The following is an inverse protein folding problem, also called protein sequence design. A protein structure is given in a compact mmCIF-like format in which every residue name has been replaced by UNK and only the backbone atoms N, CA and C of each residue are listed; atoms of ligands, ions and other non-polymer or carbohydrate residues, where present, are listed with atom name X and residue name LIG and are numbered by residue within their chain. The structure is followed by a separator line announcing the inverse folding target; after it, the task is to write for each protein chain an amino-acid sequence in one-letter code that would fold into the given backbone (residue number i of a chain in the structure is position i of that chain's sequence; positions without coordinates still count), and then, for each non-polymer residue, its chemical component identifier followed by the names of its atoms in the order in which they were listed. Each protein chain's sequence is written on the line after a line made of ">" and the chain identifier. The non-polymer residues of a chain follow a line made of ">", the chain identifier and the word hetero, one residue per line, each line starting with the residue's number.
data_IF_959922364813
#
_entry.id   IF_959922364813
#
_cell.length_a   1.000
_cell.length_b   1.000
_cell.length_c   1.000
_cell.angle_alpha   90.00
_cell.angle_beta   90.00
_cell.angle_gamma   90.00
#
_symmetry.space_group_name_H-M   'P 1'
#
loop_
_entity.id
_entity.type
_entity.pdbx_description
1 polymer ?
#
# COMPACT_ATOMS: atom_id res chain seq x y z
N UNK A 1 49.74 8.68 63.74
CA UNK A 1 50.75 9.72 63.72
C UNK A 1 52.17 9.16 63.64
N UNK A 2 52.57 9.68 62.20
CA UNK A 2 53.77 9.16 62.07
C UNK A 2 53.96 10.19 60.44
N UNK A 3 54.18 11.45 60.30
CA UNK A 3 54.71 11.88 58.82
C UNK A 3 55.63 10.97 58.31
N UNK A 4 55.70 11.32 57.11
CA UNK A 4 56.37 10.95 56.48
C UNK A 4 56.83 11.45 55.17
N UNK A 5 57.32 12.83 55.08
CA UNK A 5 57.65 13.00 53.89
C UNK A 5 57.75 12.90 52.57
N UNK A 6 57.24 12.68 51.38
CA UNK A 6 58.31 11.83 50.53
C UNK A 6 57.52 13.16 49.18
N UNK A 7 59.15 13.61 48.68
CA UNK A 7 59.06 14.95 47.95
C UNK A 7 59.05 13.89 46.64
N UNK A 8 58.18 14.67 45.67
CA UNK A 8 58.10 14.46 43.73
C UNK A 8 58.69 15.73 43.37
N UNK A 9 60.06 15.99 42.40
CA UNK A 9 60.04 16.65 41.56
C UNK A 9 59.24 17.00 40.15
N UNK A 10 58.67 17.85 39.54
CA UNK A 10 58.68 18.35 38.23
C UNK A 10 58.73 17.72 37.22
N UNK A 11 57.42 18.23 36.26
CA UNK A 11 57.55 18.12 35.28
C UNK A 11 57.22 19.06 34.56
N UNK A 12 57.63 20.06 33.22
CA UNK A 12 57.12 20.46 32.39
C UNK A 12 55.78 21.36 32.11
N UNK A 13 55.76 22.60 32.26
CA UNK A 13 55.21 23.25 31.11
C UNK A 13 55.72 22.85 29.85
N UNK A 14 54.81 23.14 28.53
CA UNK A 14 54.90 23.27 27.14
C UNK A 14 53.97 23.05 26.40
N UNK A 15 52.71 23.22 25.72
CA UNK A 15 52.97 24.63 24.23
C UNK A 15 52.17 24.67 23.74
N UNK A 16 51.22 25.58 23.75
CA UNK A 16 50.32 25.74 22.98
C UNK A 16 50.44 26.24 21.55
N UNK A 17 49.90 25.03 20.91
CA UNK A 17 50.21 25.27 19.37
C UNK A 17 48.67 25.93 18.71
N UNK A 18 48.81 26.63 18.31
CA UNK A 18 47.99 27.43 17.36
C UNK A 18 48.03 26.86 15.58
N UNK A 19 47.43 26.45 14.83
CA UNK A 19 47.81 26.19 13.89
C UNK A 19 46.86 26.77 12.78
N UNK A 20 48.17 27.59 12.28
CA UNK A 20 48.21 28.68 10.99
C UNK A 20 47.04 28.95 10.00
N UNK A 21 46.54 30.05 10.10
CA UNK A 21 45.77 30.53 8.92
C UNK A 21 46.66 30.82 7.39
N UNK A 22 46.83 29.91 6.93
CA UNK A 22 47.31 30.07 5.32
C UNK A 22 47.05 28.79 4.62
N UNK A 23 45.83 29.00 3.71
CA UNK A 23 45.23 28.60 2.06
C UNK A 23 44.02 29.22 1.52
N UNK A 24 43.92 30.07 1.07
CA UNK A 24 42.92 30.51 0.53
C UNK A 24 42.89 30.04 -1.02
N UNK A 25 42.12 29.70 -1.70
CA UNK A 25 42.09 28.94 -2.96
C UNK A 25 41.22 30.64 -3.45
N UNK A 26 41.99 31.03 -4.31
CA UNK A 26 41.63 31.77 -5.63
C UNK A 26 40.46 32.26 -5.96
N UNK A 27 39.62 32.95 -6.57
CA UNK A 27 38.92 33.84 -7.10
C UNK A 27 39.28 33.58 -8.32
N UNK A 28 38.13 32.65 -8.77
CA UNK A 28 37.64 32.08 -10.39
C UNK A 28 36.93 33.22 -10.85
N UNK A 29 37.03 34.39 -11.45
CA UNK A 29 36.35 35.37 -12.31
C UNK A 29 35.06 34.79 -12.92
N UNK A 30 34.17 35.32 -12.72
CA UNK A 30 33.10 35.70 -13.71
C UNK A 30 33.39 35.77 -15.06
N UNK A 31 32.95 34.68 -15.54
CA UNK A 31 32.74 35.02 -17.32
C UNK A 31 31.09 35.52 -17.17
N UNK A 32 31.45 36.75 -18.40
CA UNK A 32 30.19 37.34 -18.94
C UNK A 32 29.60 36.76 -20.07
N UNK A 33 28.34 35.94 -19.63
CA UNK A 33 27.68 35.56 -21.01
C UNK A 33 26.70 37.02 -21.72
N UNK A 34 27.22 36.82 -23.30
CA UNK A 34 26.94 38.09 -23.69
C UNK A 34 25.27 37.40 -24.55
N UNK A 35 24.49 38.22 -24.10
CA UNK A 35 23.41 38.56 -25.28
C UNK A 35 23.51 38.48 -26.66
N UNK A 36 22.10 38.11 -27.31
CA UNK A 36 21.96 38.04 -29.13
C UNK A 36 22.59 37.42 -29.89
N UNK A 37 21.85 36.55 -30.88
CA UNK A 37 21.97 35.96 -31.59
C UNK A 37 20.81 35.74 -32.45
N UNK A 38 19.99 36.57 -33.07
CA UNK A 38 18.82 35.61 -33.87
C UNK A 38 19.02 35.14 -34.73
N UNK A 39 18.48 33.59 -34.96
CA UNK A 39 18.09 32.68 -36.21
C UNK A 39 16.55 32.95 -35.88
N UNK A 40 16.49 33.74 -36.90
CA UNK A 40 15.00 33.44 -38.18
C UNK A 40 14.91 32.00 -39.01
N UNK A 41 14.04 31.37 -38.85
CA UNK A 41 13.56 30.11 -39.71
C UNK A 41 12.36 29.86 -40.23
N UNK A 42 12.20 30.77 -41.23
CA UNK A 42 11.13 30.49 -41.99
C UNK A 42 10.84 28.88 -42.27
N UNK A 43 10.20 28.38 -42.18
CA UNK A 43 9.00 26.96 -43.01
C UNK A 43 7.75 27.35 -42.91
N UNK A 44 6.94 27.53 -43.85
CA UNK A 44 5.68 27.53 -44.33
C UNK A 44 5.66 26.03 -44.18
N UNK A 45 4.18 25.47 -43.59
CA UNK A 45 2.69 25.42 -44.81
C UNK A 45 3.37 24.16 -45.68
N UNK A 46 2.34 23.46 -45.08
CA UNK A 46 1.65 21.96 -46.08
C UNK A 46 1.27 21.12 -45.07
N UNK A 47 -0.09 20.81 -44.52
CA UNK A 47 -0.90 19.80 -45.89
C UNK A 47 -1.60 18.88 -44.31
N UNK A 48 -2.82 19.40 -43.87
CA UNK A 48 -4.34 19.25 -44.75
C UNK A 48 -4.50 17.73 -45.11
N UNK A 49 -4.59 16.76 -43.95
CA UNK A 49 -5.73 15.46 -44.40
C UNK A 49 -5.37 14.56 -43.40
N UNK A 50 -6.97 15.13 -42.70
CA UNK A 50 -7.08 13.28 -41.85
C UNK A 50 -8.75 13.47 -41.92
N UNK A 51 -9.68 13.13 -42.83
CA UNK A 51 -11.05 13.40 -42.71
C UNK A 51 -11.27 11.70 -42.36
N UNK A 52 -12.07 12.03 -41.63
CA UNK A 52 -13.08 10.55 -41.26
C UNK A 52 -12.99 9.93 -41.03
N UNK A 53 -13.29 9.28 -40.13
CA UNK A 53 -13.48 7.75 -39.64
C UNK A 53 -14.81 7.89 -38.26
N UNK A 54 -16.21 8.34 -38.84
CA UNK A 54 -17.26 8.27 -37.92
C UNK A 54 -17.35 6.78 -38.10
N UNK A 55 -17.71 5.47 -37.42
CA UNK A 55 -17.85 4.41 -37.40
C UNK A 55 -17.87 3.36 -36.70
N UNK A 56 -19.72 3.79 -36.43
CA UNK A 56 -20.25 2.76 -35.73
C UNK A 56 -19.50 1.38 -34.58
N UNK A 57 -19.76 2.07 -33.47
CA UNK A 57 -20.09 1.05 -32.43
C UNK A 57 -21.32 0.91 -31.00
N UNK A 58 -22.11 0.92 -31.53
CA UNK A 58 -23.50 0.90 -30.65
C UNK A 58 -23.77 -0.55 -31.27
N UNK A 59 -24.19 -1.25 -30.14
CA UNK A 59 -25.51 -2.37 -29.98
C UNK A 59 -24.25 -3.87 -29.94
N UNK A 60 -23.84 -4.47 -28.83
CA UNK A 60 -23.80 -5.88 -28.78
C UNK A 60 -23.78 -5.79 -26.97
N UNK A 61 -25.35 -5.48 -26.84
CA UNK A 61 -26.22 -6.03 -25.22
C UNK A 61 -27.10 -6.44 -25.71
N UNK A 62 -27.33 -7.76 -25.26
CA UNK A 62 -28.48 -8.58 -25.55
C UNK A 62 -28.31 -10.04 -26.41
N UNK A 63 -27.60 -10.66 -25.92
CA UNK A 63 -28.65 -12.20 -26.27
C UNK A 63 -28.65 -13.05 -24.97
N UNK A 64 -28.68 -13.13 -23.71
CA UNK A 64 -29.15 -14.25 -22.95
C UNK A 64 -30.08 -14.93 -23.52
N UNK A 65 -29.95 -16.22 -23.90
CA UNK A 65 -30.73 -17.33 -24.29
C UNK A 65 -31.37 -17.68 -23.42
N UNK A 66 -32.67 -18.12 -23.76
CA UNK A 66 -33.92 -18.39 -22.81
C UNK A 66 -33.33 -20.26 -22.79
N UNK A 67 -33.23 -20.17 -21.14
CA UNK A 67 -33.11 -21.53 -20.31
C UNK A 67 -33.96 -22.68 -21.00
N UNK A 68 -34.12 -23.28 -21.58
CA UNK A 68 -34.91 -24.56 -22.01
C UNK A 68 -35.40 -25.21 -20.98
N UNK A 69 -36.21 -25.09 -20.77
CA UNK A 69 -37.24 -25.53 -19.72
C UNK A 69 -37.20 -27.60 -19.79
N UNK A 70 -36.39 -27.69 -18.87
CA UNK A 70 -36.14 -29.12 -18.33
C UNK A 70 -38.14 -29.70 -18.30
N UNK A 71 -38.73 -30.45 -19.20
CA UNK A 71 -39.97 -31.08 -18.74
C UNK A 71 -39.16 -32.28 -18.33
N UNK A 72 -39.95 -32.90 -16.95
CA UNK A 72 -39.64 -33.91 -16.20
C UNK A 72 -39.17 -33.86 -15.05
N UNK A 73 -40.35 -33.88 -14.15
CA UNK A 73 -40.49 -34.41 -12.73
C UNK A 73 -42.31 -34.21 -12.58
N UNK A 74 -42.46 -35.88 -12.63
CA UNK A 74 -43.96 -35.99 -12.13
C UNK A 74 -43.91 -35.42 -10.64
N UNK A 75 -44.68 -34.97 -10.14
CA UNK A 75 -44.99 -35.00 -8.83
C UNK A 75 -46.93 -35.41 -8.48
N UNK A 76 -46.83 -37.02 -8.48
CA UNK A 76 -48.22 -37.39 -8.13
C UNK A 76 -48.28 -37.88 -6.36
N UNK A 77 -48.08 -37.23 -6.08
CA UNK A 77 -48.21 -37.38 -4.91
C UNK A 77 -48.77 -35.88 -3.67
N UNK A 78 -49.63 -35.38 -3.58
CA UNK A 78 -49.80 -34.17 -2.43
C UNK A 78 -51.32 -34.53 -2.65
N UNK A 79 -51.58 -34.89 -1.09
CA UNK A 79 -53.11 -35.18 -0.88
C UNK A 79 -53.79 -33.69 -0.43
N UNK A 80 -54.90 -34.20 -0.36
CA UNK A 80 -55.85 -33.01 -0.61
C UNK A 80 -56.05 -31.67 0.30
N UNK A 81 -54.77 -31.06 0.18
CA UNK A 81 -55.03 -29.69 0.67
C UNK A 81 -56.04 -28.68 0.95
N UNK A 82 -56.58 -29.12 2.09
CA UNK A 82 -57.85 -27.76 2.45
C UNK A 82 -57.29 -26.54 1.42
N UNK A 83 -58.46 -26.14 0.93
CA UNK A 83 -57.97 -24.65 -0.10
C UNK A 83 -58.84 -24.12 1.12
N UNK A 84 -57.91 -23.14 1.80
CA UNK A 84 -58.63 -22.41 2.81
C UNK A 84 -58.65 -21.13 2.49
N UNK A 85 -60.55 -21.11 2.63
CA UNK A 85 -61.50 -19.94 1.42
C UNK A 85 -60.94 -18.83 2.73
N UNK A 86 -60.04 -17.83 1.37
CA UNK A 86 -59.79 -16.74 2.48
C UNK A 86 -60.66 -15.70 2.13
N UNK A 87 -60.93 -15.31 3.50
CA UNK A 87 -62.48 -14.43 3.59
C UNK A 87 -62.74 -13.53 2.13
N UNK A 88 -63.94 -13.70 1.89
CA UNK A 88 -64.26 -12.68 0.70
C UNK A 88 -64.38 -11.28 1.77
N UNK A 89 -63.09 -10.18 1.36
CA UNK A 89 -63.07 -8.99 1.99
C UNK A 89 -64.89 -7.95 1.65
N UNK A 90 -65.40 -8.17 1.95
CA UNK A 90 -66.46 -7.37 1.34
C UNK A 90 -66.07 -5.70 1.58
N UNK A 91 -65.59 -5.57 0.98
CA UNK A 91 -65.24 -4.22 0.47
C UNK A 91 -66.84 -2.89 0.09
N UNK A 92 -67.48 -3.06 1.23
CA UNK A 92 -68.64 -2.36 2.01
C UNK A 92 -67.35 -1.51 1.97
N UNK A 93 -67.58 -0.25 1.37
CA UNK A 93 -66.66 0.92 1.97
C UNK A 93 -67.43 1.41 3.21
N UNK A 94 -67.46 0.89 4.40
CA UNK A 94 -68.01 1.73 5.76
C UNK A 94 -66.79 3.26 5.99
N UNK A 95 -67.96 3.64 5.44
CA UNK A 95 -67.30 5.41 5.86
C UNK A 95 -67.56 5.49 7.12
N UNK A 96 -66.95 5.26 7.85
CA UNK A 96 -66.34 5.26 9.25
C UNK A 96 -66.30 7.10 9.08
N UNK A 97 -67.39 7.90 9.84
CA UNK A 97 -67.27 9.28 10.18
C UNK A 97 -65.61 8.98 11.25
N UNK A 98 -65.14 9.63 10.77
CA UNK A 98 -63.71 10.27 11.69
C UNK A 98 -64.19 10.91 12.79
N UNK A 99 -63.76 10.31 13.96
CA UNK A 99 -64.07 10.30 15.57
C UNK A 99 -63.98 11.85 15.65
N UNK A 100 -64.75 12.46 16.31
CA UNK A 100 -64.66 13.86 16.40
C UNK A 100 -63.94 14.44 17.83
N UNK A 101 -62.69 14.03 17.71
CA UNK A 101 -62.13 14.58 18.75
C UNK A 101 -60.51 13.94 18.65
N UNK A 102 -60.10 13.57 17.28
CA UNK A 102 -58.53 13.23 17.43
C UNK A 102 -57.73 14.34 17.38
N UNK A 103 -56.81 14.90 18.40
CA UNK A 103 -55.73 15.85 18.30
C UNK A 103 -54.80 15.51 16.54
N UNK A 104 -55.51 16.46 15.64
CA UNK A 104 -54.92 16.50 14.56
C UNK A 104 -53.12 16.26 14.68
N UNK A 105 -52.76 14.96 14.61
CA UNK A 105 -51.14 14.95 14.68
C UNK A 105 -50.16 16.03 14.37
N UNK A 106 -49.32 16.60 15.19
CA UNK A 106 -48.75 18.05 14.80
C UNK A 106 -47.36 17.38 13.29
N UNK A 107 -47.38 16.49 13.08
CA UNK A 107 -46.64 15.91 11.94
C UNK A 107 -47.90 16.40 10.35
N UNK A 108 -48.93 15.81 10.54
CA UNK A 108 -50.28 15.49 9.89
C UNK A 108 -50.87 17.20 9.59
N UNK A 109 -50.77 18.02 9.95
CA UNK A 109 -50.64 19.29 10.28
C UNK A 109 -50.02 19.83 9.51
N UNK A 110 -48.63 20.05 9.93
CA UNK A 110 -47.34 20.19 9.30
C UNK A 110 -47.05 19.81 8.20
N UNK A 111 -47.38 18.56 7.38
CA UNK A 111 -47.26 18.05 6.14
C UNK A 111 -48.18 18.37 5.41
N UNK A 112 -49.19 18.55 5.93
CA UNK A 112 -50.81 19.51 5.35
C UNK A 112 -50.87 20.68 4.54
N UNK A 113 -50.12 21.28 5.46
CA UNK A 113 -49.93 22.59 5.97
C UNK A 113 -48.43 23.47 4.52
N UNK A 114 -47.65 22.51 4.60
CA UNK A 114 -46.43 21.92 3.69
C UNK A 114 -46.83 22.33 2.19
N UNK A 115 -48.06 20.79 2.32
CA UNK A 115 -48.33 21.02 0.90
C UNK A 115 -49.29 21.67 0.35
N UNK A 116 -50.08 22.26 1.36
CA UNK A 116 -50.79 23.22 0.67
C UNK A 116 -49.88 24.76 0.33
N UNK A 117 -48.83 25.16 0.62
CA UNK A 117 -47.56 25.85 0.31
C UNK A 117 -47.00 25.70 -0.85
N UNK A 118 -46.68 24.54 -1.10
CA UNK A 118 -46.72 23.87 -2.58
C UNK A 118 -47.26 24.03 -3.47
N UNK A 119 -48.32 24.29 -3.66
CA UNK A 119 -49.73 24.17 -4.37
C UNK A 119 -49.74 25.99 -5.09
N UNK A 120 -49.04 26.89 -3.94
CA UNK A 120 -49.36 28.32 -4.25
C UNK A 120 -47.68 28.82 -4.93
N UNK A 121 -47.10 28.18 -5.28
CA UNK A 121 -45.67 29.10 -5.82
C UNK A 121 -44.44 27.40 -6.66
N UNK A 122 -45.81 27.27 -7.38
CA UNK A 122 -45.17 26.26 -8.23
C UNK A 122 -43.69 25.85 -9.08
N UNK A 123 -43.45 27.32 -9.16
CA UNK A 123 -42.03 27.74 -9.95
C UNK A 123 -41.62 27.77 -8.94
N UNK A 124 -41.51 27.72 -7.62
CA UNK A 124 -40.13 28.37 -6.74
C UNK A 124 -40.03 26.73 -6.31
N UNK A 125 -40.80 25.82 -5.77
CA UNK A 125 -40.90 24.42 -5.72
C UNK A 125 -39.86 24.12 -6.57
N UNK A 126 -40.46 24.17 -7.84
CA UNK A 126 -39.83 23.43 -9.37
C UNK A 126 -38.65 24.02 -9.33
N UNK A 127 -38.26 25.73 -9.05
CA UNK A 127 -36.69 25.71 -8.91
C UNK A 127 -35.51 25.33 -7.72
N UNK A 128 -36.19 25.46 -6.65
CA UNK A 128 -35.66 24.43 -5.62
C UNK A 128 -35.09 23.11 -5.94
N UNK A 129 -35.72 22.09 -6.64
CA UNK A 129 -35.63 20.84 -7.00
C UNK A 129 -34.62 20.64 -7.91
N UNK A 130 -34.55 22.02 -8.95
CA UNK A 130 -33.47 22.02 -10.23
C UNK A 130 -32.05 22.40 -9.55
N UNK A 131 -32.11 23.26 -8.16
CA UNK A 131 -30.84 23.59 -7.41
C UNK A 131 -30.57 22.35 -6.76
N UNK A 132 -31.58 21.98 -6.15
CA UNK A 132 -31.11 20.48 -5.04
C UNK A 132 -30.48 19.42 -5.72
N UNK A 133 -31.18 18.98 -7.18
CA UNK A 133 -30.40 18.22 -8.10
C UNK A 133 -29.30 18.37 -8.95
N UNK A 134 -28.99 19.98 -8.88
CA UNK A 134 -27.97 20.33 -9.57
C UNK A 134 -26.56 19.86 -8.42
N UNK A 135 -27.12 20.41 -7.31
CA UNK A 135 -26.07 19.78 -6.17
C UNK A 135 -25.64 18.62 -6.70
N UNK A 136 -27.02 17.71 -6.42
CA UNK A 136 -26.44 16.52 -6.04
C UNK A 136 -25.70 16.02 -7.09
N UNK A 137 -26.12 16.39 -8.31
CA UNK A 137 -25.40 16.09 -9.71
C UNK A 137 -24.36 16.70 -9.74
N UNK A 138 -23.34 17.73 -9.13
CA UNK A 138 -22.07 18.34 -8.64
C UNK A 138 -21.17 17.23 -7.94
N UNK A 139 -22.26 16.80 -6.88
CA UNK A 139 -21.38 16.10 -5.95
C UNK A 139 -20.75 15.05 -6.54
N UNK A 140 -22.02 14.06 -6.80
CA UNK A 140 -21.87 12.89 -7.47
C UNK A 140 -20.32 13.09 -8.67
N UNK A 141 -20.47 13.85 -10.00
CA UNK A 141 -19.76 14.28 -10.74
C UNK A 141 -18.21 14.58 -9.77
N UNK A 142 -18.29 14.91 -9.12
CA UNK A 142 -16.92 15.12 -8.01
C UNK A 142 -16.41 14.13 -7.71
N UNK A 143 -17.24 12.80 -7.04
CA UNK A 143 -17.05 11.46 -6.57
C UNK A 143 -16.84 10.84 -7.47
N UNK A 144 -16.92 11.06 -9.08
CA UNK A 144 -16.75 10.14 -9.87
C UNK A 144 -15.43 10.46 -10.34
N UNK A 145 -15.33 11.49 -10.65
CA UNK A 145 -13.53 12.41 -10.98
C UNK A 145 -12.64 12.25 -9.83
N UNK A 146 -12.98 11.99 -8.18
CA UNK A 146 -11.95 11.64 -7.37
C UNK A 146 -11.54 10.17 -7.54
N UNK A 147 -12.71 9.47 -8.00
CA UNK A 147 -12.71 7.93 -8.14
C UNK A 147 -11.57 7.45 -9.01
N UNK A 148 -11.93 8.37 -10.07
CA UNK A 148 -11.04 8.19 -11.78
C UNK A 148 -9.48 8.61 -11.44
N UNK A 149 -9.10 8.95 -10.92
CA UNK A 149 -8.06 9.62 -10.47
C UNK A 149 -7.61 8.94 -9.31
N UNK A 150 -8.08 8.48 -8.20
CA UNK A 150 -7.52 7.67 -7.46
C UNK A 150 -7.26 6.06 -8.35
N UNK A 151 -7.81 5.70 -8.66
CA UNK A 151 -7.40 4.54 -10.13
C UNK A 151 -6.19 5.00 -10.69
N UNK A 152 -6.34 5.98 -11.24
CA UNK A 152 -5.08 6.20 -12.47
C UNK A 152 -3.53 6.50 -10.77
N UNK A 153 -3.98 6.93 -10.18
CA UNK A 153 -2.86 6.83 -8.91
C UNK A 153 -2.54 5.11 -8.41
N UNK A 154 -3.55 4.91 -8.63
CA UNK A 154 -3.39 3.46 -7.91
C UNK A 154 -2.84 2.68 -9.03
N UNK A 155 -3.14 2.48 -10.32
CA UNK A 155 -2.45 2.24 -11.36
C UNK A 155 -1.03 2.49 -11.24
N UNK A 156 -0.51 3.62 -11.35
CA UNK A 156 0.93 4.06 -11.49
C UNK A 156 1.97 3.53 -9.97
N UNK A 157 1.32 3.51 -9.02
CA UNK A 157 1.97 2.97 -8.04
C UNK A 157 1.90 1.59 -8.10
N UNK A 158 1.31 0.32 -8.53
CA UNK A 158 1.27 -0.61 -9.15
C UNK A 158 1.94 -0.79 -10.49
N UNK A 159 2.39 -0.28 -11.11
CA UNK A 159 3.43 -0.39 -11.94
C UNK A 159 4.34 -0.22 -11.40
N UNK A 160 4.61 0.86 -10.71
CA UNK A 160 6.31 1.12 -10.11
C UNK A 160 6.44 -0.22 -9.16
N UNK A 161 5.44 -1.02 -8.69
CA UNK A 161 5.52 -2.17 -7.73
C UNK A 161 5.89 -3.52 -8.84
N UNK A 162 5.28 -3.14 -9.81
CA UNK A 162 5.32 -4.62 -10.61
C UNK A 162 7.08 -4.64 -10.99
N UNK A 163 7.25 -3.32 -11.75
CA UNK A 163 8.74 -3.24 -12.20
C UNK A 163 9.79 -3.80 -11.66
N UNK A 164 9.54 -3.28 -9.83
CA UNK A 164 10.31 -3.61 -8.80
C UNK A 164 10.80 -4.95 -8.41
N UNK A 165 9.49 -5.60 -8.08
CA UNK A 165 9.33 -6.84 -7.73
C UNK A 165 9.31 -7.91 -8.66
N UNK A 166 9.12 -8.03 -10.06
CA UNK A 166 8.90 -8.97 -10.65
C UNK A 166 9.53 -8.19 -12.42
N UNK A 167 9.77 -7.42 -12.43
CA UNK A 167 10.87 -6.70 -13.48
C UNK A 167 12.04 -7.86 -13.86
N UNK A 168 11.70 -7.75 -15.22
CA UNK A 168 12.34 -9.35 -15.82
C UNK A 168 13.76 -8.74 -16.70
N UNK A 169 14.89 -8.70 -17.22
CA UNK A 169 15.80 -7.95 -17.90
C UNK A 169 15.94 -9.47 -18.60
N UNK A 170 15.44 -8.85 -20.50
CA UNK A 170 15.59 -10.38 -21.14
C UNK A 170 15.81 -9.43 -22.34
N UNK A 171 17.51 -10.47 -23.19
CA UNK A 171 17.51 -10.21 -24.34
C UNK A 171 16.59 -10.84 -25.27
N UNK A 172 16.89 -9.86 -26.43
CA UNK A 172 16.18 -10.22 -27.42
C UNK A 172 14.68 -9.86 -27.33
N UNK A 173 14.20 -8.54 -26.25
CA UNK A 173 13.35 -8.66 -26.07
C UNK A 173 11.20 -8.82 -27.27
N UNK A 174 11.91 -7.91 -27.99
CA UNK A 174 11.37 -7.61 -29.22
C UNK A 174 10.95 -9.11 -30.29
N UNK A 175 12.28 -10.02 -30.32
CA UNK A 175 12.01 -11.28 -30.71
C UNK A 175 10.89 -12.31 -30.05
N UNK A 176 10.84 -12.15 -28.65
CA UNK A 176 10.06 -12.81 -27.98
C UNK A 176 8.81 -12.21 -27.85
N UNK A 177 8.49 -11.00 -28.44
CA UNK A 177 7.11 -10.57 -28.16
C UNK A 177 6.45 -10.21 -29.71
N UNK A 178 7.45 -10.66 -31.00
CA UNK A 178 6.81 -9.83 -32.33
C UNK A 178 5.88 -11.24 -32.66
N UNK A 179 5.55 -12.33 -31.80
CA UNK A 179 4.27 -13.19 -32.58
C UNK A 179 3.68 -13.43 -31.42
N UNK A 180 3.47 -12.45 -30.23
CA UNK A 180 2.75 -12.51 -29.36
C UNK A 180 1.04 -11.77 -28.98
N UNK A 181 0.24 -12.64 -29.00
CA UNK A 181 -1.17 -11.89 -29.51
C UNK A 181 -1.53 -11.29 -27.83
N UNK A 182 -0.73 -11.34 -27.27
CA UNK A 182 -0.79 -11.19 -25.23
C UNK A 182 0.22 -10.52 -25.14
N UNK A 183 -0.66 -9.87 -23.80
CA UNK A 183 0.61 -8.90 -23.26
C UNK A 183 1.34 -9.85 -22.26
N UNK A 184 2.58 -9.54 -21.85
CA UNK A 184 3.38 -10.48 -21.24
C UNK A 184 2.76 -10.40 -19.74
N UNK A 185 2.57 -11.33 -18.93
CA UNK A 185 2.14 -11.27 -17.41
C UNK A 185 2.90 -10.35 -16.39
N UNK A 186 4.18 -10.55 -16.62
CA UNK A 186 5.61 -10.15 -16.30
C UNK A 186 6.48 -8.55 -16.94
N UNK A 187 6.29 -7.49 -16.44
CA UNK A 187 7.00 -6.78 -16.83
C UNK A 187 8.74 -7.09 -17.30
N UNK A 188 9.08 -6.98 -18.81
CA UNK A 188 10.07 -7.34 -19.09
C UNK A 188 10.72 -6.17 -19.72
N UNK A 189 11.96 -5.92 -19.76
CA UNK A 189 13.01 -4.88 -20.32
C UNK A 189 14.33 -5.27 -20.75
N UNK A 190 14.57 -4.54 -20.97
CA UNK A 190 16.10 -4.58 -22.31
C UNK A 190 17.37 -4.85 -21.52
N UNK A 191 17.40 -3.81 -20.51
CA UNK A 191 18.11 -3.72 -19.84
C UNK A 191 18.23 -3.49 -18.33
N UNK A 192 18.73 -3.83 -17.10
CA UNK A 192 18.52 -3.23 -15.78
C UNK A 192 18.42 -1.77 -15.59
N UNK A 193 19.10 -0.88 -16.09
CA UNK A 193 18.75 0.06 -16.35
C UNK A 193 17.87 0.75 -16.87
N UNK A 194 16.88 0.49 -18.03
CA UNK A 194 15.71 1.02 -18.21
C UNK A 194 14.88 0.30 -17.20
N UNK A 195 15.11 -0.62 -16.64
CA UNK A 195 13.90 -1.46 -15.49
C UNK A 195 13.72 -0.12 -14.15
N UNK A 196 15.24 0.23 -13.50
CA UNK A 196 15.30 1.29 -12.57
C UNK A 196 14.30 2.59 -13.14
N UNK A 197 14.53 3.19 -14.96
CA UNK A 197 13.54 4.00 -15.15
C UNK A 197 12.77 3.97 -15.56
N UNK A 198 12.00 2.88 -15.52
CA UNK A 198 10.11 2.56 -15.27
C UNK A 198 10.14 3.00 -14.05
N UNK A 199 10.30 2.26 -13.31
CA UNK A 199 10.20 2.37 -11.64
C UNK A 199 10.02 3.79 -11.58
N UNK A 200 11.03 4.39 -11.95
CA UNK A 200 11.43 6.06 -11.19
C UNK A 200 10.65 6.86 -12.33
N UNK A 201 10.45 6.35 -13.23
CA UNK A 201 8.78 6.95 -14.69
C UNK A 201 7.57 7.04 -13.98
N UNK A 202 7.42 5.93 -12.97
CA UNK A 202 5.69 5.91 -12.92
C UNK A 202 5.74 6.31 -11.48
N UNK A 203 7.26 5.93 -10.24
CA UNK A 203 6.58 7.19 -9.39
C UNK A 203 6.82 8.47 -9.16
N UNK A 204 7.39 9.31 -10.55
CA UNK A 204 7.62 10.54 -10.83
C UNK A 204 6.36 11.41 -11.40
N UNK A 205 5.83 10.55 -12.66
CA UNK A 205 4.70 10.71 -13.03
C UNK A 205 2.94 10.60 -11.55
N UNK A 206 2.98 9.97 -10.72
CA UNK A 206 2.59 10.13 -9.58
C UNK A 206 2.32 11.09 -8.84
N UNK A 207 3.74 11.32 -8.30
CA UNK A 207 4.24 12.71 -7.97
C UNK A 207 3.57 13.88 -8.29
N UNK A 208 3.55 13.58 -9.60
CA UNK A 208 3.35 14.83 -9.94
C UNK A 208 1.93 15.07 -10.32
N UNK A 209 1.03 14.01 -10.54
CA UNK A 209 -0.22 14.23 -11.29
C UNK A 209 -1.06 13.71 -9.94
N UNK A 210 -0.47 13.37 -8.10
CA UNK A 210 -1.53 13.34 -7.85
C UNK A 210 -1.02 13.09 -6.12
N UNK A 211 -0.13 14.42 -6.06
CA UNK A 211 0.98 14.30 -4.22
C UNK A 211 0.57 14.10 -3.25
N UNK A 212 -0.94 13.68 -2.88
CA UNK A 212 -1.58 13.71 -1.66
C UNK A 212 -2.45 12.65 -1.69
N UNK A 213 -2.39 11.54 -2.84
CA UNK A 213 -3.22 10.59 -2.83
C UNK A 213 -2.76 9.80 -1.81
N UNK A 214 -3.71 8.73 -1.28
CA UNK A 214 -3.06 7.55 -0.72
C UNK A 214 -2.23 6.52 -1.53
N UNK A 215 -2.14 6.58 -2.83
CA UNK A 215 -1.14 5.88 -3.55
C UNK A 215 0.57 6.87 -3.77
N UNK A 216 0.30 7.72 -3.40
CA UNK A 216 1.33 8.47 -3.45
C UNK A 216 2.09 8.36 -2.15
N UNK A 217 1.48 8.17 -0.49
CA UNK A 217 1.76 8.01 0.74
C UNK A 217 2.46 6.68 0.87
N UNK A 218 1.85 5.99 0.09
CA UNK A 218 3.06 4.33 -0.28
C UNK A 218 4.15 4.00 -1.10
N UNK A 219 4.15 5.20 -2.28
CA UNK A 219 5.06 5.31 -3.36
C UNK A 219 5.99 6.20 -1.98
N UNK A 220 5.94 6.75 -1.23
CA UNK A 220 7.12 7.27 -0.01
C UNK A 220 7.88 6.11 0.28
N UNK A 221 7.50 5.24 0.59
CA UNK A 221 7.86 4.04 1.28
C UNK A 221 8.38 3.15 -0.17
N UNK A 222 7.98 2.65 -0.83
CA UNK A 222 8.70 2.58 -2.37
C UNK A 222 10.17 3.49 -2.60
N UNK A 223 9.73 4.89 -1.91
CA UNK A 223 11.18 5.14 -2.75
C UNK A 223 12.11 5.06 -1.65
N UNK A 224 12.11 5.18 -0.76
CA UNK A 224 12.41 4.80 0.77
C UNK A 224 13.21 3.84 0.97
N UNK A 225 12.55 2.36 0.45
CA UNK A 225 13.68 1.20 -0.11
C UNK A 225 14.09 1.07 -1.23
N UNK A 226 14.17 2.02 -2.37
CA UNK A 226 14.84 2.40 -2.84
C UNK A 226 16.70 2.72 -2.97
N UNK A 227 15.87 3.83 -2.03
CA UNK A 227 17.75 4.29 -1.30
C UNK A 227 18.42 3.38 -0.28
N UNK A 228 16.92 2.47 0.67
CA UNK A 228 17.99 1.82 1.30
C UNK A 228 18.87 0.28 0.30
N UNK A 229 17.97 0.13 -0.42
CA UNK A 229 18.94 -0.96 -1.54
C UNK A 229 20.10 -0.32 -2.59
N UNK A 230 20.20 0.98 -2.53
CA UNK A 230 21.14 1.88 -3.13
C UNK A 230 22.40 2.09 -2.02
N UNK A 231 22.20 1.59 -0.87
CA UNK A 231 23.09 2.15 -0.09
C UNK A 231 23.38 3.20 0.79
N UNK A 232 21.93 4.11 0.09
CA UNK A 232 22.44 5.77 1.19
C UNK A 232 21.05 5.43 1.84
N UNK A 233 21.59 5.22 3.00
CA UNK A 233 20.98 4.96 4.31
C UNK A 233 20.44 5.93 4.92
N UNK A 234 21.58 7.25 4.98
CA UNK A 234 20.78 8.40 5.51
C UNK A 234 20.22 8.54 4.60
N UNK A 235 19.64 8.78 3.63
CA UNK A 235 18.61 9.23 2.94
C UNK A 235 16.90 8.07 2.95
N UNK A 236 17.64 6.94 2.97
CA UNK A 236 16.68 6.13 3.64
C UNK A 236 15.86 6.74 4.76
N UNK A 237 17.05 6.79 5.86
CA UNK A 237 16.63 6.64 7.50
C UNK A 237 15.46 8.39 7.34
N UNK A 238 15.90 9.13 6.12
CA UNK A 238 15.60 10.66 6.61
C UNK A 238 13.63 10.58 6.02
N UNK A 239 13.71 9.66 5.26
CA UNK A 239 12.53 8.91 3.82
C UNK A 239 11.62 8.63 5.40
N UNK A 240 11.72 7.26 6.23
CA UNK A 240 11.15 6.29 6.28
C UNK A 240 10.36 6.92 8.12
N UNK A 241 11.70 8.08 8.85
CA UNK A 241 11.00 9.14 9.49
C UNK A 241 10.52 10.08 9.30
N UNK A 242 10.29 10.61 8.07
CA UNK A 242 9.44 11.26 7.51
C UNK A 242 8.06 11.02 7.41
N UNK A 243 7.96 9.62 6.84
CA UNK A 243 6.61 8.81 6.72
C UNK A 243 6.08 8.48 8.10
N UNK A 244 6.59 7.81 9.03
CA UNK A 244 6.19 7.34 10.51
C UNK A 244 5.90 8.68 11.34
N UNK A 245 6.30 10.00 11.07
CA UNK A 245 6.16 11.20 11.44
C UNK A 245 4.78 12.13 11.05
N UNK A 246 4.59 11.78 9.35
CA UNK A 246 3.19 12.41 8.74
C UNK A 246 2.26 11.77 9.37
N UNK A 247 2.32 10.18 9.24
CA UNK A 247 1.26 9.19 9.31
C UNK A 247 1.41 8.33 10.07
N UNK A 248 1.07 8.65 11.45
CA UNK A 248 1.41 7.96 12.53
C UNK A 248 0.42 6.65 13.02
N UNK A 249 -0.56 6.76 12.15
CA UNK A 249 -1.86 5.97 12.07
C UNK A 249 -2.18 5.08 11.09
N UNK A 250 -0.44 4.91 9.88
CA UNK A 250 -0.99 4.22 8.17
C UNK A 250 -1.01 2.79 8.67
N UNK A 251 -1.59 1.77 7.91
CA UNK A 251 -1.64 0.97 8.07
C UNK A 251 -0.12 -0.01 7.52
N UNK A 252 0.74 0.81 6.72
CA UNK A 252 2.10 0.13 6.71
C UNK A 252 2.89 0.84 7.50
N UNK A 253 2.55 1.49 8.62
CA UNK A 253 3.65 1.64 9.67
C UNK A 253 4.57 0.56 10.26
N UNK A 254 4.20 -0.36 10.26
CA UNK A 254 5.22 -1.58 10.48
C UNK A 254 6.11 -1.64 9.56
N UNK A 255 5.87 -1.86 8.40
CA UNK A 255 6.54 -1.40 7.26
C UNK A 255 7.80 -0.42 7.18
N UNK A 256 7.15 0.80 7.57
CA UNK A 256 8.10 1.74 7.25
C UNK A 256 9.11 1.82 8.62
N UNK A 257 8.57 1.25 9.82
CA UNK A 257 9.69 1.30 11.34
C UNK A 257 10.52 0.28 10.39
N UNK A 258 10.20 -1.10 10.30
CA UNK A 258 11.00 -2.16 9.67
C UNK A 258 12.42 -1.37 9.02
N UNK A 259 11.86 -0.64 7.66
CA UNK A 259 12.79 -0.06 6.26
C UNK A 259 13.55 0.62 7.28
N UNK A 260 13.10 1.34 8.39
CA UNK A 260 14.00 2.53 9.23
C UNK A 260 14.81 1.43 9.96
N UNK A 261 15.05 0.40 10.86
CA UNK A 261 15.60 -0.28 11.25
C UNK A 261 16.81 -1.15 10.60
N UNK A 262 16.25 -1.16 9.25
CA UNK A 262 17.39 -1.58 8.33
C UNK A 262 18.11 -0.64 7.66
N UNK A 263 17.44 0.71 7.37
CA UNK A 263 18.44 1.73 7.53
C UNK A 263 19.37 2.28 8.64
N UNK A 264 19.05 1.81 10.02
CA UNK A 264 20.03 2.48 10.97
C UNK A 264 20.77 1.44 10.94
N UNK A 265 20.77 -0.06 10.90
CA UNK A 265 22.06 -0.93 10.46
C UNK A 265 22.56 -0.62 9.58
N UNK A 266 22.18 -0.55 8.46
CA UNK A 266 23.48 -0.62 7.52
C UNK A 266 23.80 1.02 7.70
N UNK A 267 23.86 1.72 8.55
CA UNK A 267 25.20 2.89 9.21
C UNK A 267 25.48 1.79 10.31
N UNK A 268 25.74 0.75 10.87
CA UNK A 268 25.85 -0.19 11.98
C UNK A 268 25.42 1.07 13.07
N UNK A 269 24.16 1.55 12.86
CA UNK A 269 23.64 1.94 14.38
C UNK A 269 22.55 1.21 15.15
N UNK A 270 23.81 0.49 15.55
CA UNK A 270 22.75 -0.72 16.44
C UNK A 270 21.86 -0.38 17.19
N UNK A 271 22.50 0.65 18.33
CA UNK A 271 21.26 1.05 19.64
C UNK A 271 20.41 2.13 19.08
N UNK A 272 20.36 2.72 18.07
CA UNK A 272 18.95 3.43 17.16
C UNK A 272 18.06 2.44 16.58
N UNK A 273 18.71 1.67 16.05
CA UNK A 273 18.33 0.65 15.71
C UNK A 273 17.00 -0.17 16.57
N UNK A 274 17.72 -0.47 17.71
CA UNK A 274 17.07 -1.15 18.79
C UNK A 274 16.00 -0.04 19.28
N UNK A 275 16.27 0.54 19.23
CA UNK A 275 15.47 1.84 19.78
C UNK A 275 14.06 1.82 19.13
N UNK A 276 14.16 1.81 17.52
CA UNK A 276 13.10 1.56 16.32
C UNK A 276 12.45 0.43 16.44
N UNK A 277 13.04 -0.61 17.24
CA UNK A 277 12.23 -2.04 17.26
C UNK A 277 11.13 -2.37 18.74
N UNK A 278 11.88 -1.38 19.90
CA UNK A 278 10.51 -1.68 21.02
C UNK A 278 9.41 -1.25 20.75
N UNK A 279 9.17 0.23 20.04
CA UNK A 279 7.88 0.46 19.64
C UNK A 279 6.94 -0.63 18.41
N UNK A 280 7.56 -1.84 17.91
CA UNK A 280 7.19 -2.87 17.28
C UNK A 280 6.92 -4.01 17.64
N UNK A 281 7.39 -4.18 19.10
CA UNK A 281 7.15 -5.42 19.89
C UNK A 281 5.75 -5.92 19.88
N UNK A 282 4.62 -4.82 20.23
CA UNK A 282 3.16 -5.06 20.63
C UNK A 282 3.42 -5.86 21.81
N UNK A 283 1.63 -6.46 21.71
CA UNK A 283 1.33 -7.39 22.62
C UNK A 283 1.90 -8.42 21.79
N UNK A 284 1.59 -9.61 23.23
CA UNK A 284 1.43 -11.01 22.69
C UNK A 284 0.53 -11.53 21.57
N UNK A 285 0.57 -12.22 20.69
CA UNK A 285 -0.03 -12.45 19.89
C UNK A 285 -0.70 -11.46 18.49
N UNK A 286 0.23 -10.24 19.28
CA UNK A 286 0.32 -9.01 17.77
C UNK A 286 0.54 -9.85 16.56
N UNK A 287 0.31 -9.24 15.33
CA UNK A 287 0.72 -10.03 14.39
C UNK A 287 2.66 -9.74 13.53
N UNK A 288 2.71 -9.20 14.29
CA UNK A 288 4.26 -8.83 13.70
C UNK A 288 4.77 -9.00 14.92
N UNK A 289 4.76 -9.45 16.18
CA UNK A 289 5.66 -9.31 17.41
C UNK A 289 6.41 -10.63 17.20
N UNK A 290 6.23 -11.44 16.22
CA UNK A 290 7.71 -12.57 15.43
C UNK A 290 8.80 -12.12 15.24
N UNK A 291 8.19 -11.24 14.08
CA UNK A 291 9.00 -10.28 13.49
C UNK A 291 10.26 -9.45 14.35
N UNK A 292 8.94 -8.55 15.21
CA UNK A 292 9.52 -7.60 15.69
C UNK A 292 10.68 -8.19 17.27
N UNK A 293 10.51 -9.31 17.71
CA UNK A 293 11.11 -10.11 18.51
C UNK A 293 12.92 -10.98 18.05
N UNK A 294 12.49 -10.70 16.50
CA UNK A 294 13.53 -11.32 15.29
C UNK A 294 14.50 -10.68 15.28
N UNK A 295 13.71 -9.03 14.97
CA UNK A 295 14.52 -8.12 14.62
C UNK A 295 15.38 -7.53 15.74
N UNK A 296 14.89 -7.47 17.31
CA UNK A 296 15.37 -6.97 18.11
C UNK A 296 16.89 -8.23 18.60
N UNK A 297 16.54 -9.31 18.40
CA UNK A 297 17.53 -10.56 18.48
C UNK A 297 18.53 -10.34 17.93
N UNK A 298 18.89 -10.09 16.20
CA UNK A 298 19.55 -10.17 15.61
C UNK A 298 20.48 -9.01 15.49
N UNK A 299 20.12 -7.40 15.87
CA UNK A 299 20.32 -6.49 16.54
C UNK A 299 21.49 -6.24 17.46
N UNK A 300 20.70 -7.38 18.76
CA UNK A 300 21.65 -7.34 19.94
C UNK A 300 22.82 -8.12 19.61
N UNK A 301 22.83 -9.43 18.98
CA UNK A 301 23.99 -9.62 18.13
C UNK A 301 25.05 -8.73 17.06
N UNK A 302 24.72 -8.17 16.28
CA UNK A 302 25.45 -7.35 15.90
C UNK A 302 25.67 -6.13 16.47
N UNK A 303 25.02 -5.87 17.76
CA UNK A 303 25.84 -5.24 18.72
C UNK A 303 26.87 -5.50 19.59
N UNK A 304 26.86 -6.95 19.60
CA UNK A 304 27.81 -7.99 20.60
C UNK A 304 27.31 -7.93 21.89
N UNK A 305 25.94 -8.24 21.60
CA UNK A 305 25.15 -8.49 22.95
C UNK A 305 24.86 -9.53 23.22
N UNK A 306 25.07 -10.91 22.92
CA UNK A 306 25.14 -12.25 22.54
C UNK A 306 23.79 -12.74 23.53
N UNK A 307 24.43 -12.29 24.84
CA UNK A 307 23.61 -12.97 26.32
C UNK A 307 22.05 -12.60 26.19
N UNK A 308 22.31 -11.31 25.96
CA UNK A 308 21.06 -10.85 25.77
C UNK A 308 19.75 -10.57 24.69
N UNK A 309 20.95 -11.05 23.62
CA UNK A 309 20.21 -11.75 22.04
C UNK A 309 19.41 -12.82 22.42
N UNK A 310 20.21 -13.76 22.86
CA UNK A 310 20.17 -15.39 23.52
C UNK A 310 18.45 -15.09 24.30
N UNK A 311 18.51 -14.45 25.37
CA UNK A 311 17.01 -14.01 25.62
C UNK A 311 15.99 -13.86 25.20
N UNK A 312 16.24 -12.74 23.96
CA UNK A 312 15.21 -12.75 23.23
C UNK A 312 15.17 -13.64 21.88
N UNK A 313 15.54 -14.71 21.95
CA UNK A 313 15.25 -15.78 21.16
C UNK A 313 14.39 -17.12 21.98
N UNK A 314 14.99 -16.92 23.51
CA UNK A 314 14.27 -18.20 24.06
C UNK A 314 12.45 -17.37 24.63
N UNK A 315 13.21 -16.37 24.29
CA UNK A 315 11.24 -15.50 24.43
C UNK A 315 10.52 -15.64 22.88
N UNK A 316 11.04 -15.37 22.36
CA UNK A 316 10.28 -15.61 20.56
C UNK A 316 10.22 -17.29 21.02
N UNK A 317 10.69 -18.60 21.63
CA UNK A 317 10.61 -19.64 21.37
C UNK A 317 9.56 -19.64 22.45
N UNK A 318 9.38 -19.24 23.33
CA UNK A 318 8.07 -19.62 24.48
C UNK A 318 6.45 -18.99 23.93
N UNK A 319 6.96 -17.86 23.21
CA UNK A 319 5.43 -17.40 22.46
C UNK A 319 5.39 -18.26 21.20
N UNK A 320 6.44 -18.20 20.47
CA UNK A 320 6.37 -18.75 18.99
C UNK A 320 7.09 -20.04 19.05
N UNK A 321 6.04 -21.45 19.37
CA UNK A 321 7.24 -22.46 19.23
C UNK A 321 7.40 -22.53 18.22
N UNK A 322 8.74 -23.27 17.95
CA UNK A 322 9.51 -23.69 16.64
C UNK A 322 8.58 -24.81 15.84
N UNK A 323 7.51 -25.59 16.49
CA UNK A 323 7.24 -26.51 15.78
C UNK A 323 5.99 -25.88 15.10
N UNK A 324 5.35 -25.11 15.19
CA UNK A 324 4.43 -24.05 14.41
C UNK A 324 5.25 -23.05 13.71
N UNK A 325 4.09 -22.75 12.45
CA UNK A 325 4.52 -22.01 11.93
C UNK A 325 4.77 -20.38 12.19
N UNK A 326 5.64 -19.58 11.65
CA UNK A 326 5.57 -18.28 12.15
C UNK A 326 6.64 -17.53 11.07
N UNK A 327 6.85 -16.11 11.12
CA UNK A 327 7.57 -15.45 9.80
C UNK A 327 8.72 -15.56 10.07
N UNK A 328 9.37 -15.69 11.70
CA UNK A 328 10.45 -15.95 11.62
C UNK A 328 11.58 -17.12 12.48
N UNK A 329 10.59 -18.55 12.19
CA UNK A 329 11.03 -19.69 13.26
C UNK A 329 12.07 -19.95 12.60
N UNK A 330 12.43 -20.45 11.13
CA UNK A 330 13.66 -21.15 10.58
C UNK A 330 14.76 -20.11 11.49
N UNK A 331 14.68 -18.58 11.10
CA UNK A 331 15.34 -18.08 11.14
C UNK A 331 16.32 -18.14 13.01
N UNK A 332 15.35 -17.80 13.63
CA UNK A 332 15.54 -18.12 15.12
C UNK A 332 15.76 -19.58 15.70
N UNK A 333 15.70 -20.31 14.71
CA UNK A 333 15.87 -21.83 15.12
C UNK A 333 17.14 -22.06 14.44
N UNK A 334 18.11 -21.20 13.43
CA UNK A 334 19.32 -21.38 13.01
C UNK A 334 20.03 -20.83 13.59
N UNK A 335 19.78 -19.63 14.21
CA UNK A 335 20.67 -18.66 15.13
C UNK A 335 20.74 -19.30 16.53
N UNK A 336 19.83 -19.97 17.14
CA UNK A 336 19.72 -21.03 18.43
C UNK A 336 20.46 -21.87 18.15
N UNK A 337 20.27 -22.71 17.12
CA UNK A 337 21.10 -24.18 17.08
C UNK A 337 23.03 -23.28 17.10
N UNK A 338 23.25 -22.48 16.61
CA UNK A 338 24.77 -21.62 16.70
C UNK A 338 24.89 -21.32 17.91
N UNK A 339 23.98 -20.86 18.73
CA UNK A 339 23.99 -20.56 20.01
C UNK A 339 24.08 -20.99 20.99
N UNK A 340 22.97 -21.67 21.43
CA UNK A 340 22.74 -22.41 22.45
C UNK A 340 22.06 -24.06 21.86
N UNK A 341 22.60 -24.94 20.93
CA UNK A 341 21.83 -26.01 20.94
C UNK A 341 21.24 -26.54 20.90
N UNK A 342 21.54 -26.89 22.68
CA UNK A 342 20.86 -27.28 23.86
C UNK A 342 19.46 -27.18 23.47
N UNK A 343 19.04 -26.06 23.68
CA UNK A 343 17.73 -25.64 23.81
C UNK A 343 16.53 -25.57 22.60
N UNK A 344 17.20 -26.23 21.29
CA UNK A 344 16.53 -26.25 20.21
C UNK A 344 15.92 -27.80 20.31
N UNK A 345 14.56 -27.76 20.18
CA UNK A 345 13.85 -28.87 19.98
C UNK A 345 14.13 -28.99 18.66
N UNK A 346 13.94 -30.96 18.98
CA UNK A 346 14.17 -31.69 17.79
C UNK A 346 13.51 -31.68 16.30
N UNK A 347 13.73 -31.72 14.99
CA UNK A 347 12.49 -31.02 14.40
C UNK A 347 11.76 -32.53 14.31
N UNK A 348 10.53 -32.24 14.24
CA UNK A 348 9.54 -33.39 14.66
C UNK A 348 9.57 -34.16 13.37
N UNK A 349 9.86 -35.29 13.21
CA UNK A 349 10.82 -35.91 12.14
C UNK A 349 9.20 -36.01 10.64
N UNK A 350 9.64 -35.59 9.78
CA UNK A 350 8.75 -35.37 8.85
C UNK A 350 8.08 -36.79 8.49
N UNK A 351 6.50 -36.87 8.59
CA UNK A 351 6.58 -38.18 8.31
C UNK A 351 6.82 -38.80 7.00
N UNK A 352 7.73 -39.70 7.19
CA UNK A 352 8.30 -40.46 5.74
C UNK A 352 7.11 -41.86 5.46
N UNK A 353 6.32 -41.01 4.54
CA UNK A 353 5.79 -41.66 4.38
C UNK A 353 3.79 -41.74 4.43
N UNK A 354 4.00 -41.36 2.74
CA UNK A 354 2.64 -41.99 2.51
C UNK A 354 2.38 -40.42 1.13
N UNK A 355 2.71 -41.64 0.01
CA UNK A 355 2.31 -41.05 -1.22
C UNK A 355 3.24 -40.87 -2.08
N UNK A 356 4.46 -41.09 -3.00
CA UNK A 356 4.02 -42.70 -3.84
C UNK A 356 2.89 -42.68 -4.73
N UNK A 357 2.56 -41.43 -5.10
CA UNK A 357 1.78 -41.25 -6.75
C UNK A 357 2.93 -41.37 -7.29
N UNK A 358 2.73 -42.55 -8.32
CA UNK A 358 2.55 -43.00 -10.14
C UNK A 358 3.97 -42.31 -10.66
N UNK A 359 4.52 -43.23 -10.83
CA UNK A 359 5.54 -43.23 -11.74
C UNK A 359 5.01 -43.74 -13.05
N UNK A 360 4.71 -42.80 -14.08
CA UNK A 360 3.84 -42.92 -15.09
C UNK A 360 5.26 -43.31 -16.45
N UNK A 361 5.18 -45.20 -15.93
CA UNK A 361 6.08 -45.43 -17.31
C UNK A 361 5.88 -45.07 -18.29
N UNK A 362 7.05 -44.45 -19.15
CA UNK A 362 6.69 -44.29 -20.53
C UNK A 362 7.47 -45.71 -20.82
N UNK A 363 6.68 -46.74 -21.13
CA UNK A 363 6.91 -47.82 -22.07
C UNK A 363 7.44 -47.49 -23.46
N UNK A 364 8.39 -48.55 -24.33
CA UNK A 364 9.20 -48.74 -25.37
C UNK A 364 8.54 -47.85 -26.31
#
# INVERSE_FOLDING_TARGET
>A
MSDDDVKEPETSESEAGEPDEASRPSRRRRRKRPADAEAKGDASSEGADAAKAEGEGKAALARIEPVKKVAGASDDDAGPAERRDLPKWNRARVKRKAPKGEEEDAFQTTVRKAGRGILQHPAAVIGLIVVAAGIGAGAYAWSQAGEADRAKSTTLLSTAAAYEARGQVVEDLAEQTADRKRPLSRPYVESEEELRQKVDAALADLEAKDPDSPANEVADLVRAARLARASDFEAAEKAYRSFIKRLPGHHLLFMAREGLVLALEGQERWDDALAEVEPMLGQEGDFYRDQALWHRGRLLEAAGRSDEALEVYKQYMAEYPLDRSSLAADQVRARLEELDPASVPALPESPMGMGGLGGLGIGP
#
